data_IF_936517036666
#
_entry.id   IF_936517036666
#
_cell.length_a   1.000
_cell.length_b   1.000
_cell.length_c   1.000
_cell.angle_alpha   90.00
_cell.angle_beta   90.00
_cell.angle_gamma   90.00
#
_symmetry.space_group_name_H-M   'P 1'
#
loop_
_entity.id
_entity.type
_entity.pdbx_description
1 polymer ?
#
# COMPACT_ATOMS: atom_id res chain seq x y z
N UNK A 1 -6.39 -26.60 -7.21
CA UNK A 1 -6.82 -25.32 -6.15
C UNK A 1 -5.81 -24.70 -6.64
N UNK A 2 -5.90 -23.33 -6.98
CA UNK A 2 -5.18 -22.41 -7.21
C UNK A 2 -4.59 -21.54 -5.97
N UNK A 3 -3.30 -21.96 -5.98
CA UNK A 3 -2.32 -21.38 -4.92
C UNK A 3 -1.95 -19.88 -4.79
N UNK A 4 -2.58 -18.99 -3.95
CA UNK A 4 -2.13 -17.75 -4.09
C UNK A 4 -1.10 -17.43 -2.98
N UNK A 5 -0.35 -16.31 -3.33
CA UNK A 5 1.28 -16.04 -3.19
C UNK A 5 0.51 -14.51 -1.88
N UNK A 6 1.71 -15.10 -0.81
CA UNK A 6 1.49 -14.18 0.48
C UNK A 6 2.41 -13.06 -0.27
N UNK A 7 2.32 -11.64 0.58
CA UNK A 7 2.88 -10.04 0.22
C UNK A 7 4.45 -10.79 0.61
N UNK A 8 4.71 -10.99 1.93
CA UNK A 8 5.84 -11.58 2.77
C UNK A 8 6.85 -12.35 1.89
N UNK A 9 6.34 -13.72 0.74
CA UNK A 9 6.66 -14.43 0.72
C UNK A 9 7.66 -14.17 -0.56
N UNK A 10 7.14 -12.27 -1.17
CA UNK A 10 7.39 -12.14 -2.42
C UNK A 10 9.15 -11.87 -2.49
N UNK A 11 9.79 -12.65 -3.47
CA UNK A 11 11.22 -12.38 -3.85
C UNK A 11 11.73 -11.98 -5.34
N UNK A 12 12.49 -11.10 -5.21
CA UNK A 12 13.07 -10.94 -6.60
C UNK A 12 13.49 -11.66 -7.77
N UNK A 13 12.47 -12.26 -8.40
CA UNK A 13 13.28 -13.55 -9.10
C UNK A 13 12.49 -12.63 -10.60
N UNK A 14 13.17 -12.40 -11.84
CA UNK A 14 12.97 -12.00 -13.12
C UNK A 14 12.46 -12.87 -14.08
N UNK A 15 12.69 -14.37 -13.68
CA UNK A 15 12.09 -15.92 -14.54
C UNK A 15 10.34 -16.06 -13.78
N UNK A 16 10.01 -15.65 -12.51
CA UNK A 16 8.32 -15.89 -11.72
C UNK A 16 7.98 -14.28 -12.42
N UNK A 17 6.91 -14.70 -13.05
CA UNK A 17 5.97 -13.73 -14.32
C UNK A 17 4.38 -13.85 -13.59
N UNK A 18 4.59 -15.06 -13.03
CA UNK A 18 2.76 -15.14 -12.96
C UNK A 18 2.82 -15.06 -11.22
N UNK A 19 2.63 -13.96 -10.57
CA UNK A 19 2.54 -13.75 -9.42
C UNK A 19 1.12 -13.70 -9.13
N UNK A 20 0.17 -13.91 -7.86
CA UNK A 20 -1.47 -13.89 -8.03
C UNK A 20 -1.53 -13.73 -6.56
N UNK A 21 -2.15 -12.52 -5.97
CA UNK A 21 -2.28 -12.09 -4.81
C UNK A 21 -3.74 -11.97 -4.26
N UNK A 22 -3.83 -11.58 -3.54
CA UNK A 22 -5.09 -11.50 -2.68
C UNK A 22 -4.93 -10.31 -1.63
N UNK A 23 -5.45 -8.99 -1.63
CA UNK A 23 -5.05 -8.07 -1.21
C UNK A 23 -6.25 -7.29 -1.04
N UNK A 24 -6.28 -6.21 0.04
CA UNK A 24 -6.99 -5.36 0.68
C UNK A 24 -6.31 -4.27 -0.33
N UNK A 25 -6.95 -2.99 -1.13
CA UNK A 25 -6.49 -2.01 -1.15
C UNK A 25 -6.82 -0.89 0.21
N UNK A 26 -5.78 -1.02 0.73
CA UNK A 26 -5.33 0.07 2.34
C UNK A 26 -5.61 1.16 2.16
N UNK A 27 -4.40 1.90 0.90
CA UNK A 27 -4.74 3.49 0.48
C UNK A 27 -4.29 3.54 -1.19
N UNK A 28 -4.86 4.65 -1.45
CA UNK A 28 -4.88 5.37 -3.13
C UNK A 28 -4.15 6.65 -3.09
N UNK A 29 -2.80 6.48 -3.86
CA UNK A 29 -2.27 7.94 -3.63
C UNK A 29 -2.08 8.32 -5.27
N UNK A 30 -2.39 9.79 -5.79
CA UNK A 30 -2.35 9.92 -6.88
C UNK A 30 -1.46 10.65 -6.93
N UNK A 31 -0.36 10.52 -7.99
CA UNK A 31 0.75 11.55 -7.99
C UNK A 31 0.64 11.99 -9.69
N UNK A 32 1.26 13.23 -9.99
CA UNK A 32 1.89 13.68 -10.46
C UNK A 32 2.82 13.66 -11.01
N UNK A 33 3.74 13.02 -11.94
CA UNK A 33 4.69 13.76 -12.65
C UNK A 33 5.08 15.12 -13.93
N UNK A 34 5.55 16.15 -13.15
CA UNK A 34 5.98 16.88 -13.76
C UNK A 34 7.09 17.14 -14.43
N UNK A 35 8.05 15.91 -14.26
CA UNK A 35 9.47 16.26 -15.03
C UNK A 35 9.35 15.42 -16.49
N UNK A 36 8.85 14.16 -16.06
CA UNK A 36 8.55 13.44 -16.90
C UNK A 36 7.32 13.08 -18.49
N UNK A 37 6.50 14.50 -18.28
CA UNK A 37 5.58 14.60 -18.76
C UNK A 37 4.28 13.17 -18.98
N UNK A 38 4.51 11.82 -17.91
CA UNK A 38 4.28 10.88 -17.91
C UNK A 38 2.71 10.83 -17.75
N UNK A 39 2.00 11.49 -17.36
CA UNK A 39 0.63 12.19 -17.19
C UNK A 39 0.47 11.73 -15.44
N UNK A 40 -0.66 11.39 -15.09
CA UNK A 40 -0.60 11.03 -13.41
C UNK A 40 -0.69 9.51 -13.23
N UNK A 41 -0.25 9.39 -12.25
CA UNK A 41 0.16 7.72 -12.20
C UNK A 41 -0.04 7.56 -10.73
N UNK A 42 -1.05 6.28 -9.98
CA UNK A 42 -1.29 5.83 -9.20
C UNK A 42 -0.65 5.14 -8.24
N UNK A 43 -0.37 5.40 -6.88
CA UNK A 43 0.28 3.94 -6.17
C UNK A 43 -0.93 3.49 -4.92
N UNK A 44 -1.16 2.64 -5.01
CA UNK A 44 -1.67 1.66 -4.24
C UNK A 44 -0.73 1.03 -3.00
N UNK A 45 -1.45 1.37 -1.78
CA UNK A 45 -1.35 0.37 -0.50
C UNK A 45 -1.91 -0.75 -0.22
N UNK A 46 -1.20 -2.14 -0.96
CA UNK A 46 -2.19 -3.45 -0.45
C UNK A 46 -1.59 -4.19 0.35
N UNK A 47 -2.74 -4.75 0.81
CA UNK A 47 -2.36 -5.82 2.65
C UNK A 47 -2.79 -6.65 2.07
N UNK A 48 -2.22 -7.75 2.33
CA UNK A 48 -2.56 -9.53 2.39
C UNK A 48 -3.27 -9.88 4.04
N UNK A 49 -4.04 -11.13 3.76
CA UNK A 49 -4.70 -11.47 5.05
C UNK A 49 -4.02 -11.58 6.20
N UNK A 50 -2.16 -11.44 6.07
CA UNK A 50 -1.62 -11.79 7.31
C UNK A 50 -1.16 -10.14 7.48
N UNK A 51 -1.68 -9.27 6.94
CA UNK A 51 -0.99 -8.00 7.53
C UNK A 51 -0.01 -7.62 6.82
N UNK A 52 0.80 -8.14 5.94
CA UNK A 52 1.88 -8.03 5.31
C UNK A 52 1.54 -6.23 4.21
N UNK A 53 1.92 -5.65 3.98
CA UNK A 53 2.21 -4.42 3.25
C UNK A 53 2.91 -4.61 1.94
N UNK A 54 2.41 -4.16 0.86
CA UNK A 54 3.47 -3.51 -0.37
C UNK A 54 2.70 -2.55 -1.31
N UNK A 55 3.26 -1.71 -1.99
CA UNK A 55 3.25 -0.87 -2.81
C UNK A 55 2.92 -1.38 -4.11
N UNK A 56 1.76 -1.16 -5.07
CA UNK A 56 1.60 -1.55 -6.37
C UNK A 56 1.29 0.03 -6.99
N UNK A 57 2.11 0.30 -8.19
CA UNK A 57 2.38 1.47 -8.70
C UNK A 57 1.91 1.07 -10.12
N UNK A 58 0.43 1.88 -10.83
CA UNK A 58 -0.07 1.68 -11.95
C UNK A 58 0.55 2.89 -12.77
N UNK A 59 1.66 3.02 -13.61
CA UNK A 59 1.83 4.15 -14.87
C UNK A 59 0.92 3.85 -15.87
N UNK A 60 0.24 5.14 -16.31
CA UNK A 60 -0.59 5.67 -17.65
C UNK A 60 -2.07 5.46 -17.52
N UNK A 61 -2.99 5.55 -18.51
CA UNK A 61 -4.08 5.41 -18.49
C UNK A 61 -4.60 4.30 -18.97
N UNK A 62 -4.58 3.15 -18.57
CA UNK A 62 -4.49 1.54 -18.93
C UNK A 62 -6.70 1.46 -18.23
N UNK A 63 -7.42 1.41 -19.19
CA UNK A 63 -8.71 1.08 -19.25
C UNK A 63 -9.16 -0.14 -17.97
N UNK A 64 -8.43 -0.94 -17.59
CA UNK A 64 -8.61 -2.14 -17.04
C UNK A 64 -8.33 -1.49 -15.40
N UNK A 65 -7.88 -0.76 -14.86
CA UNK A 65 -7.89 0.03 -14.06
C UNK A 65 -8.64 1.02 -13.28
N UNK A 66 -9.37 1.75 -14.83
CA UNK A 66 -10.06 2.65 -14.57
C UNK A 66 -11.70 2.34 -13.09
N UNK A 67 -11.58 3.73 -12.52
CA UNK A 67 -12.83 3.34 -11.49
C UNK A 67 -11.86 2.14 -10.19
N UNK A 68 -10.77 1.82 -10.11
CA UNK A 68 -9.59 1.14 -9.18
C UNK A 68 -9.80 2.35 -8.19
N UNK A 69 -9.40 4.09 -8.58
CA UNK A 69 -8.80 4.83 -7.47
C UNK A 69 -10.26 5.20 -6.76
N UNK A 70 -10.83 4.36 -6.74
CA UNK A 70 -12.24 4.80 -5.51
C UNK A 70 -12.62 3.70 -5.32
N UNK A 71 -11.74 2.83 -5.07
CA UNK A 71 -11.88 1.55 -4.29
C UNK A 71 -11.27 1.13 -2.86
N UNK A 72 -10.67 2.48 -2.45
CA UNK A 72 -10.19 2.36 -1.26
C UNK A 72 -11.16 1.19 -0.03
N UNK A 73 -10.52 0.47 0.46
CA UNK A 73 -11.12 -0.40 1.70
C UNK A 73 -11.74 -1.74 0.56
N UNK A 74 -11.43 -2.18 -0.72
CA UNK A 74 -12.01 -3.49 -1.22
C UNK A 74 -10.60 -4.22 -1.30
N UNK A 75 -11.60 -5.60 -1.49
CA UNK A 75 -10.65 -6.61 -1.55
C UNK A 75 -10.57 -7.15 -3.01
N UNK A 76 -9.37 -7.06 -3.70
CA UNK A 76 -9.00 -7.19 -5.09
C UNK A 76 -8.25 -8.81 -5.12
N UNK A 77 -8.38 -9.28 -6.11
CA UNK A 77 -7.28 -10.43 -6.72
C UNK A 77 -6.27 -9.52 -7.89
N UNK A 78 -4.97 -9.86 -8.01
CA UNK A 78 -4.05 -9.26 -8.31
C UNK A 78 -3.43 -10.23 -9.40
N UNK A 79 -3.31 -10.50 -10.85
CA UNK A 79 -2.46 -11.10 -11.38
C UNK A 79 -1.72 -10.38 -12.44
N UNK A 80 -0.23 -11.19 -12.77
CA UNK A 80 0.35 -10.77 -13.89
C UNK A 80 0.90 -9.18 -13.29
N UNK A 81 1.34 -9.44 -12.10
CA UNK A 81 2.04 -7.84 -11.72
C UNK A 81 3.42 -8.64 -11.72
N UNK A 82 4.36 -7.23 -11.74
CA UNK A 82 5.73 -7.14 -11.85
C UNK A 82 6.32 -7.26 -10.34
N UNK A 83 7.41 -7.50 -10.24
CA UNK A 83 8.29 -7.76 -8.99
C UNK A 83 9.46 -6.44 -8.76
N UNK A 84 9.57 -5.40 -8.31
CA UNK A 84 10.41 -4.63 -8.52
C UNK A 84 11.37 -4.55 -7.24
N UNK A 85 12.55 -4.08 -6.56
CA UNK A 85 13.01 -3.58 -5.79
C UNK A 85 12.69 -2.32 -5.24
N UNK A 86 12.02 -1.45 -4.33
CA UNK A 86 11.54 -0.94 -3.41
C UNK A 86 12.96 0.32 -3.42
N UNK A 87 12.77 1.27 -3.92
CA UNK A 87 13.87 2.57 -3.87
C UNK A 87 13.89 3.36 -2.31
N UNK A 88 14.61 3.11 -1.40
CA UNK A 88 14.60 4.05 -0.44
C UNK A 88 14.43 5.72 -0.72
N UNK A 89 13.46 6.31 0.18
CA UNK A 89 13.47 7.72 -0.18
C UNK A 89 11.80 8.28 -0.94
N UNK A 90 10.85 7.40 -0.63
CA UNK A 90 9.60 7.54 -0.79
C UNK A 90 8.43 6.01 -1.15
N UNK A 91 8.43 5.82 0.00
CA UNK A 91 7.66 4.49 0.15
C UNK A 91 6.77 4.73 1.33
N UNK A 92 5.37 4.28 1.48
CA UNK A 92 4.28 4.29 2.36
C UNK A 92 4.19 3.02 2.71
N UNK A 93 5.14 1.72 3.01
CA UNK A 93 5.46 0.61 3.12
C UNK A 93 7.07 0.82 3.49
N UNK A 94 7.23 -0.34 4.84
CA UNK A 94 8.43 -0.71 4.82
C UNK A 94 8.59 -1.85 3.96
N UNK A 95 8.18 -2.45 2.93
CA UNK A 95 8.56 -3.71 1.94
C UNK A 95 9.67 -3.36 1.31
N UNK A 96 10.60 -4.44 1.25
CA UNK A 96 11.34 -4.21 0.33
C UNK A 96 11.40 -4.11 -1.17
N UNK A 97 10.21 -5.18 -1.38
CA UNK A 97 9.93 -4.99 -2.80
C UNK A 97 8.59 -4.17 -2.95
N UNK A 98 8.32 -3.50 -4.34
CA UNK A 98 7.19 -3.19 -4.43
C UNK A 98 6.93 -3.67 -5.91
N UNK A 99 5.37 -3.85 -6.35
CA UNK A 99 4.42 -4.22 -7.42
C UNK A 99 4.59 -3.19 -8.58
N UNK A 100 4.44 -3.37 -9.76
CA UNK A 100 4.27 -2.25 -10.68
C UNK A 100 3.30 -2.96 -11.86
N UNK A 101 2.40 -2.30 -12.31
CA UNK A 101 1.54 -2.74 -13.15
C UNK A 101 1.71 -2.65 -14.22
N UNK A 102 1.67 -3.83 -15.40
CA UNK A 102 1.71 -4.00 -16.76
C UNK A 102 0.68 -3.58 -17.51
N UNK A 103 0.51 -3.42 -18.95
CA UNK A 103 -0.45 -3.88 -19.44
C UNK A 103 -1.19 -5.02 -19.25
N UNK A 104 -0.76 -6.11 -18.98
CA UNK A 104 -1.09 -7.48 -19.03
C UNK A 104 -1.54 -7.72 -17.19
N UNK A 105 -1.66 -6.67 -16.87
CA UNK A 105 -1.63 -6.70 -15.25
C UNK A 105 -3.67 -6.88 -15.26
N UNK A 106 -3.70 -8.08 -14.55
CA UNK A 106 -5.14 -8.30 -14.07
C UNK A 106 -5.40 -7.99 -12.68
N UNK A 107 -6.62 -6.99 -12.71
CA UNK A 107 -7.37 -6.76 -11.25
C UNK A 107 -8.72 -7.20 -11.13
N UNK A 108 -9.54 -8.08 -10.08
CA UNK A 108 -10.54 -8.02 -9.70
C UNK A 108 -10.94 -7.59 -8.56
N UNK A 109 -12.24 -6.99 -8.38
CA UNK A 109 -12.86 -6.97 -6.84
C UNK A 109 -13.40 -8.29 -6.77
N UNK A 110 -13.20 -8.82 -5.61
CA UNK A 110 -13.87 -10.08 -4.90
C UNK A 110 -14.60 -9.60 -3.81
N UNK A 111 -15.53 -10.56 -3.37
CA UNK A 111 -16.33 -10.67 -1.94
C UNK A 111 -14.92 -10.07 -0.33
N UNK A 112 -15.53 -9.55 0.78
CA UNK A 112 -14.28 -9.19 1.20
C UNK A 112 -14.41 -10.59 2.64
N UNK A 113 -12.60 -10.49 2.16
CA UNK A 113 -12.44 -12.11 3.14
C UNK A 113 -12.36 -11.80 4.24
N UNK A 114 -12.36 -10.77 5.01
CA UNK A 114 -12.33 -10.21 6.26
C UNK A 114 -12.65 -8.49 6.60
N UNK A 115 -12.83 -8.09 7.55
CA UNK A 115 -13.10 -7.16 7.83
C UNK A 115 -12.29 -5.94 8.78
N UNK A 116 -11.10 -6.70 8.42
CA UNK A 116 -10.06 -6.59 9.76
C UNK A 116 -9.93 -4.67 8.96
N UNK A 117 -9.64 -4.17 9.98
CA UNK A 117 -8.53 -2.44 9.39
C UNK A 117 -7.17 -3.38 9.48
N UNK A 118 -6.06 -3.04 8.55
CA UNK A 118 -4.86 -2.92 8.43
C UNK A 118 -4.60 -2.02 8.92
N UNK A 119 -4.86 -1.75 10.60
CA UNK A 119 -3.87 -0.54 11.03
C UNK A 119 -2.39 -0.97 12.02
N UNK A 120 -1.31 -0.58 11.49
CA UNK A 120 -0.44 -1.12 12.69
C UNK A 120 0.12 0.17 13.69
N UNK A 121 -0.65 0.05 14.51
CA UNK A 121 -0.59 0.61 15.65
C UNK A 121 0.68 0.41 16.51
N UNK A 122 1.58 1.62 16.96
CA UNK A 122 2.87 1.51 17.50
C UNK A 122 2.11 2.42 19.17
N UNK A 123 2.65 1.75 19.68
CA UNK A 123 2.71 2.14 21.04
C UNK A 123 3.31 3.45 21.30
N UNK A 124 3.00 4.24 22.20
CA UNK A 124 3.54 6.03 22.87
C UNK A 124 4.87 5.68 22.81
N UNK A 125 4.89 5.11 24.01
CA UNK A 125 6.35 4.63 24.43
C UNK A 125 7.39 4.21 23.35
N UNK A 126 6.98 3.64 22.40
CA UNK A 126 8.02 3.17 21.31
C UNK A 126 8.29 3.91 20.03
N UNK A 127 7.86 5.21 20.23
CA UNK A 127 7.77 6.23 19.79
C UNK A 127 9.18 6.96 19.26
N UNK A 128 9.53 7.25 20.99
CA UNK A 128 10.85 8.12 21.05
C UNK A 128 12.07 7.14 21.03
N UNK A 129 12.34 5.38 20.83
CA UNK A 129 12.89 4.84 20.45
C UNK A 129 12.30 3.85 18.60
N UNK A 130 12.18 4.95 18.03
CA UNK A 130 12.15 4.43 16.59
C UNK A 130 13.64 4.05 15.69
N UNK A 131 13.81 3.46 15.04
CA UNK A 131 14.81 2.87 14.23
C UNK A 131 14.74 4.09 13.38
N UNK A 132 16.17 4.53 12.70
CA UNK A 132 16.43 5.26 11.68
C UNK A 132 15.94 5.17 10.64
N UNK A 133 15.39 3.74 10.70
CA UNK A 133 14.32 3.26 8.97
C UNK A 133 13.34 3.51 9.31
N UNK A 134 12.64 3.30 10.34
CA UNK A 134 11.17 4.00 10.61
C UNK A 134 11.43 5.22 10.97
N UNK A 135 11.91 6.13 10.98
CA UNK A 135 11.69 7.74 10.88
C UNK A 135 11.21 8.78 9.64
N UNK A 136 10.38 9.21 9.73
CA UNK A 136 9.74 9.54 8.51
C UNK A 136 8.62 9.23 8.02
N UNK A 137 8.66 7.76 8.55
CA UNK A 137 7.13 7.23 7.79
C UNK A 137 6.12 7.40 8.66
N UNK A 138 4.75 6.70 7.86
CA UNK A 138 3.70 7.26 9.15
C UNK A 138 3.41 6.47 9.68
N UNK A 139 2.85 6.61 10.83
CA UNK A 139 2.92 6.07 12.14
C UNK A 139 1.12 6.03 12.55
N UNK A 140 0.60 4.82 12.74
CA UNK A 140 -0.59 4.97 13.52
C UNK A 140 -0.63 5.00 15.15
N UNK A 141 -1.48 5.23 15.87
CA UNK A 141 -1.27 5.61 17.07
C UNK A 141 -2.58 5.29 17.54
N UNK A 142 -3.08 5.12 18.77
CA UNK A 142 -4.30 4.84 19.50
C UNK A 142 -3.68 5.23 21.03
N UNK A 143 -4.36 6.43 21.29
CA UNK A 143 -4.58 6.47 22.69
C UNK A 143 -6.39 7.28 23.23
N UNK A 144 -6.29 7.14 24.65
CA UNK A 144 -7.10 7.61 25.28
C UNK A 144 -6.89 9.23 25.67
N UNK A 145 -7.60 10.17 24.90
CA UNK A 145 -7.72 11.75 25.12
C UNK A 145 -7.53 11.66 26.69
N UNK A 146 -6.30 12.54 27.13
CA UNK A 146 -6.37 12.91 28.90
C UNK A 146 -6.53 14.51 28.80
N UNK A 147 -6.33 15.14 27.93
CA UNK A 147 -6.76 16.35 27.73
C UNK A 147 -6.26 17.25 26.55
N UNK A 148 -7.74 17.92 26.15
CA UNK A 148 -7.57 18.69 24.97
C UNK A 148 -7.24 20.07 25.69
N UNK A 149 -6.41 21.17 24.82
CA UNK A 149 -5.82 22.30 25.53
C UNK A 149 -7.05 23.62 24.52
N UNK A 150 -7.74 24.12 25.08
CA UNK A 150 -8.37 24.95 24.59
C UNK A 150 -7.42 26.07 24.75
N UNK A 151 -7.18 26.49 23.35
CA UNK A 151 -7.04 28.32 23.64
C UNK A 151 -7.89 28.99 23.91
N UNK A 152 -7.95 29.30 24.76
CA UNK A 152 -8.80 31.04 25.41
C UNK A 152 -8.19 31.87 25.13
N UNK A 153 -8.74 33.12 24.01
CA UNK A 153 -8.25 34.06 23.53
C UNK A 153 -8.35 35.09 25.01
N UNK A 154 -7.03 35.25 25.60
CA UNK A 154 -6.99 36.47 26.19
C UNK A 154 -7.14 37.52 25.76
N UNK A 155 -8.30 38.09 25.99
CA UNK A 155 -9.26 39.40 26.26
C UNK A 155 -7.80 40.28 27.39
#
# INVERSE_FOLDING_TARGET
>A
MTEYNKLSEVSYNPKVRTWRFKVKIHRIYRFYSYVTNSGPFYTYVLADEDGSKMEMTVYGDYDRFKGLENEEGSWVEIFLVEVERSYPGFQATNSRFKLTATRNTQVRIIDPLNNRLFMDFKNIHAIPHMSHREQNYPIGSIRVCLRLRTSGSLY
#
